data_IF_257670236115
#
_entry.id   IF_257670236115
#
_cell.length_a   1.000
_cell.length_b   1.000
_cell.length_c   1.000
_cell.angle_alpha   90.00
_cell.angle_beta   90.00
_cell.angle_gamma   90.00
#
_symmetry.space_group_name_H-M   'P 1'
#
loop_
_entity.id
_entity.type
_entity.pdbx_description
1 polymer ?
#
# COMPACT_ATOMS: atom_id res chain seq x y z
N UNK A 1 3.94 -18.89 -50.29
CA UNK A 1 4.64 -19.46 -48.74
C UNK A 1 3.92 -20.68 -48.78
N UNK A 2 5.05 -21.63 -48.53
CA UNK A 2 4.89 -23.32 -48.57
C UNK A 2 3.91 -23.57 -47.01
N UNK A 3 3.17 -24.67 -47.22
CA UNK A 3 2.29 -24.73 -46.22
C UNK A 3 3.11 -25.62 -44.63
N UNK A 4 4.34 -25.99 -45.78
CA UNK A 4 5.43 -26.93 -44.17
C UNK A 4 5.34 -25.38 -43.27
N UNK A 5 6.17 -24.26 -44.10
CA UNK A 5 6.58 -23.29 -42.80
C UNK A 5 5.25 -23.03 -42.02
N UNK A 6 4.00 -22.69 -42.40
CA UNK A 6 2.96 -22.31 -41.27
C UNK A 6 2.99 -23.18 -40.70
N UNK A 7 3.18 -24.68 -40.83
CA UNK A 7 3.11 -25.46 -40.08
C UNK A 7 4.39 -25.63 -38.50
N UNK A 8 5.12 -25.91 -39.31
CA UNK A 8 6.32 -25.30 -38.46
C UNK A 8 6.30 -24.38 -37.29
N UNK A 9 5.77 -23.17 -38.08
CA UNK A 9 5.84 -21.65 -37.11
C UNK A 9 4.08 -22.32 -36.02
N UNK A 10 3.48 -22.18 -36.23
CA UNK A 10 1.58 -22.45 -35.39
C UNK A 10 2.44 -23.73 -34.31
N UNK A 11 3.28 -24.96 -34.45
CA UNK A 11 4.10 -25.41 -33.57
C UNK A 11 5.02 -24.51 -32.78
N UNK A 12 5.78 -24.02 -33.02
CA UNK A 12 6.59 -22.88 -32.52
C UNK A 12 5.63 -22.37 -31.67
N UNK A 13 4.56 -21.12 -32.14
CA UNK A 13 4.02 -20.45 -31.10
C UNK A 13 3.28 -21.47 -30.12
N UNK A 14 2.79 -22.16 -30.17
CA UNK A 14 1.81 -23.25 -29.54
C UNK A 14 2.49 -24.00 -28.09
N UNK A 15 4.03 -23.73 -28.62
CA UNK A 15 4.78 -24.51 -27.70
C UNK A 15 4.96 -22.87 -26.39
N UNK A 16 5.49 -22.46 -27.38
CA UNK A 16 5.91 -20.56 -26.79
C UNK A 16 4.95 -20.09 -25.90
N UNK A 17 3.68 -20.57 -26.13
CA UNK A 17 2.40 -20.10 -25.22
C UNK A 17 2.64 -21.06 -23.58
N UNK A 18 2.78 -22.32 -24.03
CA UNK A 18 2.50 -23.86 -23.28
C UNK A 18 4.01 -23.04 -22.14
N UNK A 19 4.96 -22.93 -22.72
CA UNK A 19 5.92 -22.43 -21.81
C UNK A 19 5.85 -21.14 -21.41
N UNK A 20 5.16 -20.20 -21.62
CA UNK A 20 4.98 -19.13 -20.83
C UNK A 20 4.29 -18.95 -19.94
N UNK A 21 3.06 -19.92 -20.19
CA UNK A 21 2.08 -20.43 -19.27
C UNK A 21 2.73 -21.14 -18.30
N UNK A 22 3.45 -22.42 -17.85
CA UNK A 22 4.58 -22.93 -17.39
C UNK A 22 5.25 -22.34 -16.59
N UNK A 23 6.19 -21.43 -16.83
CA UNK A 23 6.20 -20.12 -16.44
C UNK A 23 6.19 -19.72 -15.42
N UNK A 24 4.71 -18.62 -15.68
CA UNK A 24 4.02 -18.33 -14.85
C UNK A 24 3.48 -19.06 -13.79
N UNK A 25 3.05 -20.57 -13.85
CA UNK A 25 3.19 -21.07 -13.10
C UNK A 25 3.87 -21.34 -11.81
N UNK A 26 5.21 -21.75 -12.62
CA UNK A 26 6.39 -22.15 -11.69
C UNK A 26 6.89 -20.85 -11.19
N UNK A 27 6.43 -20.13 -11.28
CA UNK A 27 7.01 -18.78 -10.23
C UNK A 27 6.00 -18.91 -9.35
N UNK A 28 4.30 -18.77 -9.68
CA UNK A 28 3.30 -18.51 -8.22
C UNK A 28 3.05 -19.94 -7.93
N UNK A 29 3.64 -21.31 -8.57
CA UNK A 29 3.77 -22.01 -7.44
C UNK A 29 4.82 -22.18 -6.42
N UNK A 30 5.91 -20.95 -6.69
CA UNK A 30 7.08 -21.39 -5.42
C UNK A 30 6.94 -19.79 -4.98
N UNK A 31 5.86 -18.98 -5.32
CA UNK A 31 5.74 -17.75 -3.92
C UNK A 31 5.32 -18.76 -2.80
N UNK A 32 5.93 -18.21 -1.47
CA UNK A 32 5.27 -19.03 -0.58
C UNK A 32 4.29 -18.28 0.02
N UNK A 33 3.36 -18.79 0.47
CA UNK A 33 2.13 -18.25 1.61
C UNK A 33 3.11 -17.20 1.76
N UNK A 34 2.42 -16.12 1.74
CA UNK A 34 2.19 -14.69 2.50
C UNK A 34 2.30 -14.70 3.81
N UNK A 35 2.83 -13.88 4.90
CA UNK A 35 3.51 -13.93 5.77
C UNK A 35 2.08 -14.15 7.00
N UNK A 36 1.17 -14.80 6.52
CA UNK A 36 -0.45 -15.03 7.31
C UNK A 36 -0.25 -16.09 8.54
N UNK A 37 0.96 -16.50 8.46
CA UNK A 37 1.10 -17.35 9.66
C UNK A 37 1.83 -16.74 10.72
N UNK A 38 2.62 -15.41 10.72
CA UNK A 38 3.22 -14.90 11.95
C UNK A 38 2.52 -13.86 12.61
N UNK A 39 1.32 -13.65 12.23
CA UNK A 39 0.57 -12.47 13.13
C UNK A 39 -0.68 -12.56 13.59
N UNK A 40 -1.02 -13.55 14.66
CA UNK A 40 -2.24 -13.35 15.28
C UNK A 40 -3.64 -14.16 15.11
N UNK A 41 -4.46 -14.92 15.67
CA UNK A 41 -5.46 -15.40 14.99
C UNK A 41 -6.17 -13.73 15.61
N UNK A 42 -6.73 -13.13 14.78
CA UNK A 42 -7.81 -11.91 14.63
C UNK A 42 -9.35 -12.85 14.86
N UNK A 43 -9.84 -13.18 15.50
CA UNK A 43 -10.93 -13.22 15.98
C UNK A 43 -12.09 -12.45 15.33
N UNK A 44 -12.49 -12.42 14.60
CA UNK A 44 -13.54 -11.65 14.02
C UNK A 44 -13.63 -10.71 12.63
N UNK A 45 -13.35 -11.48 11.46
CA UNK A 45 -13.52 -10.73 9.71
C UNK A 45 -12.86 -9.44 9.88
N UNK A 46 -11.83 -10.04 8.43
CA UNK A 46 -11.45 -9.38 7.23
C UNK A 46 -10.33 -7.99 8.12
N UNK A 47 -9.28 -8.75 8.78
CA UNK A 47 -8.14 -7.85 8.82
C UNK A 47 -7.82 -7.61 6.94
N UNK A 48 -7.83 -6.47 6.34
CA UNK A 48 -7.14 -5.78 5.38
C UNK A 48 -5.44 -5.57 5.51
N UNK A 49 -5.08 -7.21 4.62
CA UNK A 49 -3.56 -5.83 4.48
C UNK A 49 -3.71 -5.11 3.71
N UNK A 50 -2.92 -3.79 4.17
CA UNK A 50 -1.97 -3.00 2.73
C UNK A 50 -1.14 -3.66 2.01
N UNK A 51 -1.83 -3.60 1.03
CA UNK A 51 -0.64 -4.05 -0.18
C UNK A 51 -1.50 -5.16 -1.13
N UNK A 52 -2.61 -5.96 -0.91
CA UNK A 52 -2.81 -7.27 -1.30
C UNK A 52 -3.60 -6.92 -2.00
N UNK A 53 -4.48 -6.01 -2.38
CA UNK A 53 -5.30 -5.68 -3.49
C UNK A 53 -5.74 -3.85 -3.43
N UNK A 54 -5.00 -3.58 -4.49
CA UNK A 54 -4.62 -1.67 -4.86
C UNK A 54 -6.58 -1.36 -4.27
N UNK A 55 -7.71 -2.10 -4.98
CA UNK A 55 -8.60 -1.62 -4.65
C UNK A 55 -9.31 -1.44 -3.26
N UNK A 56 -8.77 -2.46 -2.21
CA UNK A 56 -9.00 -2.54 -0.75
C UNK A 56 -8.42 -1.06 -0.30
N UNK A 57 -6.72 -1.18 -0.61
CA UNK A 57 -6.12 -0.08 -0.33
C UNK A 57 -7.03 1.18 -0.46
N UNK A 58 -7.62 1.69 -1.75
CA UNK A 58 -7.49 2.90 -2.12
C UNK A 58 -9.35 2.68 -1.11
N UNK A 59 -10.06 1.93 -0.77
CA UNK A 59 -10.72 2.06 0.27
C UNK A 59 -10.21 2.23 1.66
N UNK A 60 -9.36 1.77 2.01
CA UNK A 60 -8.91 1.81 3.73
C UNK A 60 -8.43 3.45 3.67
N UNK A 61 -7.96 3.67 2.33
CA UNK A 61 -7.29 5.17 2.54
C UNK A 61 -8.05 5.96 2.41
N UNK A 62 -9.41 5.83 1.73
CA UNK A 62 -10.44 6.72 1.69
C UNK A 62 -11.50 6.77 3.18
N UNK A 63 -11.42 5.92 3.67
CA UNK A 63 -11.68 5.65 4.94
C UNK A 63 -11.17 6.21 5.97
N UNK A 64 -9.75 6.14 6.16
CA UNK A 64 -8.75 7.24 7.16
C UNK A 64 -8.97 8.19 6.33
N UNK A 65 -8.79 9.16 5.86
CA UNK A 65 -9.31 10.40 4.96
C UNK A 65 -10.39 11.22 6.12
N UNK A 66 -11.64 10.12 5.60
CA UNK A 66 -13.04 10.32 5.77
C UNK A 66 -12.69 10.16 7.84
N UNK A 67 -11.86 9.67 8.39
CA UNK A 67 -11.90 9.64 9.69
C UNK A 67 -11.18 10.70 10.40
N UNK A 68 -10.34 10.96 9.29
CA UNK A 68 -9.35 12.44 9.68
C UNK A 68 -9.99 13.25 9.76
N UNK A 69 -11.07 13.46 8.53
CA UNK A 69 -12.06 15.10 8.35
C UNK A 69 -13.22 14.56 9.71
N UNK A 70 -13.19 14.13 10.09
CA UNK A 70 -14.16 13.59 11.57
C UNK A 70 -13.59 13.84 12.38
N UNK A 71 -12.37 14.20 12.72
CA UNK A 71 -11.49 14.75 13.85
C UNK A 71 -10.56 13.79 14.50
N UNK A 72 -10.78 12.39 13.94
CA UNK A 72 -10.12 11.19 14.95
C UNK A 72 -8.80 11.73 15.05
N UNK A 73 -8.24 11.16 16.20
CA UNK A 73 -6.77 12.53 16.05
C UNK A 73 -6.10 10.97 15.79
N UNK A 74 -6.11 10.10 15.77
CA UNK A 74 -5.35 8.63 15.01
C UNK A 74 -5.17 8.90 13.65
N UNK A 75 -6.49 9.01 13.00
CA UNK A 75 -6.40 9.39 11.70
C UNK A 75 -5.72 10.48 11.34
N UNK A 76 -5.52 11.39 11.91
CA UNK A 76 -5.46 12.99 11.74
C UNK A 76 -4.01 13.05 11.41
N UNK A 77 -3.46 12.10 12.75
CA UNK A 77 -1.73 12.12 13.03
C UNK A 77 -1.12 11.22 11.29
N UNK A 78 -1.68 10.01 11.09
CA UNK A 78 -1.84 9.38 10.35
C UNK A 78 -1.49 10.25 8.89
N UNK A 79 -2.39 10.68 8.85
CA UNK A 79 -3.02 12.29 7.30
C UNK A 79 -1.64 12.80 7.41
N UNK A 80 -1.09 13.41 8.88
CA UNK A 80 -0.06 13.90 8.48
C UNK A 80 1.41 13.44 8.17
N UNK A 81 1.24 11.89 8.37
CA UNK A 81 2.45 11.01 8.16
C UNK A 81 2.29 11.08 6.41
N UNK A 82 1.22 10.89 5.94
CA UNK A 82 0.88 10.55 4.13
C UNK A 82 1.54 12.43 4.22
N UNK A 83 1.04 13.49 4.52
CA UNK A 83 1.64 14.71 4.09
C UNK A 83 2.85 15.00 3.76
N UNK A 84 3.86 14.80 4.94
CA UNK A 84 4.71 14.80 4.61
C UNK A 84 5.84 14.64 3.85
N UNK A 85 5.21 13.86 2.83
CA UNK A 85 6.23 13.63 1.78
C UNK A 85 5.59 14.47 0.41
N UNK A 86 4.35 15.32 0.79
CA UNK A 86 3.84 15.78 -1.16
C UNK A 86 3.44 17.08 -0.02
N UNK A 87 2.89 17.75 0.83
CA UNK A 87 3.15 19.22 1.70
C UNK A 87 3.40 19.14 2.54
N UNK A 88 4.18 19.72 3.24
CA UNK A 88 4.84 20.01 4.97
C UNK A 88 3.61 21.00 5.49
N UNK A 89 3.31 22.18 5.17
CA UNK A 89 2.26 22.70 5.62
C UNK A 89 1.39 22.23 5.67
N UNK A 90 0.54 21.05 4.78
CA UNK A 90 -0.77 20.42 5.60
C UNK A 90 0.02 19.04 6.15
N UNK A 91 1.10 18.50 6.66
CA UNK A 91 1.07 17.82 7.60
C UNK A 91 1.29 18.21 8.70
N UNK A 92 1.58 19.57 8.92
CA UNK A 92 1.64 20.43 10.51
C UNK A 92 0.55 20.48 11.01
N UNK A 93 -0.37 21.09 9.70
CA UNK A 93 -2.17 21.20 9.88
C UNK A 93 -3.09 20.06 10.63
N UNK A 94 -2.48 18.70 9.78
CA UNK A 94 -2.75 17.39 10.39
C UNK A 94 -2.73 17.43 11.88
N UNK A 95 -1.25 17.44 11.71
CA UNK A 95 -0.47 17.27 13.23
C UNK A 95 -0.96 17.98 14.33
N UNK A 96 -1.25 19.46 14.11
CA UNK A 96 -1.79 20.38 15.00
C UNK A 96 -3.15 20.16 15.28
N UNK A 97 -4.05 19.76 14.60
CA UNK A 97 -4.94 18.71 14.52
C UNK A 97 -5.10 17.77 15.53
N UNK A 98 -4.51 16.59 15.72
CA UNK A 98 -4.09 15.76 16.15
C UNK A 98 -3.85 16.15 17.73
N UNK A 99 -3.04 17.08 17.86
CA UNK A 99 -2.36 17.49 18.84
C UNK A 99 -2.97 18.36 19.90
N UNK A 100 -3.94 18.71 19.28
CA UNK A 100 -5.02 20.04 19.88
C UNK A 100 -6.07 18.87 20.51
N UNK A 101 -6.14 17.52 20.20
CA UNK A 101 -7.19 16.67 20.80
C UNK A 101 -6.41 15.94 22.10
N UNK A 102 -5.13 16.02 21.70
CA UNK A 102 -3.85 15.25 23.38
C UNK A 102 -3.10 14.04 22.67
N UNK A 103 -3.10 14.08 20.96
CA UNK A 103 -2.35 12.52 20.40
C UNK A 103 -1.12 12.88 20.87
N UNK A 104 -0.69 12.08 21.98
CA UNK A 104 0.67 12.29 21.69
C UNK A 104 1.73 12.29 21.21
N UNK A 105 1.50 11.12 20.27
CA UNK A 105 2.84 10.99 19.09
C UNK A 105 2.42 12.41 17.92
N UNK A 106 1.34 12.45 17.76
CA UNK A 106 1.27 14.18 17.07
C UNK A 106 2.34 15.23 17.53
N UNK A 107 1.89 15.73 18.63
CA UNK A 107 2.19 16.33 19.58
C UNK A 107 4.02 16.02 19.76
N UNK A 108 4.97 14.88 19.96
CA UNK A 108 5.88 14.53 19.59
C UNK A 108 6.60 14.93 18.48
N UNK A 109 5.86 14.37 17.40
CA UNK A 109 6.44 14.83 15.59
C UNK A 109 6.25 16.22 15.56
N UNK A 110 5.42 16.90 16.05
CA UNK A 110 5.64 18.37 15.87
C UNK A 110 6.58 18.97 16.05
N UNK A 111 7.44 18.78 17.48
CA UNK A 111 8.43 18.70 17.89
C UNK A 111 9.71 18.52 17.91
N UNK A 112 9.90 17.41 17.20
CA UNK A 112 11.04 16.96 16.20
C UNK A 112 10.83 17.52 14.93
N UNK A 113 9.87 17.97 14.10
CA UNK A 113 9.57 19.00 12.94
C UNK A 113 10.08 20.53 13.40
N UNK A 114 9.79 20.55 14.35
CA UNK A 114 10.28 22.47 14.80
C UNK A 114 11.66 21.74 15.30
N UNK A 115 12.14 21.42 15.86
CA UNK A 115 13.98 21.11 16.36
C UNK A 115 14.66 20.83 15.45
N UNK A 116 14.01 19.91 14.44
CA UNK A 116 14.78 20.04 13.23
C UNK A 116 13.70 20.13 11.46
N UNK A 117 13.94 21.36 11.65
CA UNK A 117 12.60 21.91 10.19
C UNK A 117 13.31 21.86 9.38
N UNK A 118 12.18 20.57 8.55
CA UNK A 118 12.76 19.53 7.18
C UNK A 118 13.00 20.55 6.20
N UNK A 119 14.12 20.59 5.19
CA UNK A 119 15.03 21.36 4.10
C UNK A 119 13.78 21.58 3.49
N UNK A 120 14.00 23.29 3.21
CA UNK A 120 12.89 23.39 1.95
C UNK A 120 12.91 22.74 0.86
N UNK A 121 11.67 22.37 0.73
CA UNK A 121 11.94 21.51 -1.16
C UNK A 121 12.16 22.82 -2.30
#
# INVERSE_FOLDING_TARGET
MTAKRIVTWTFFFALFVVLVALFWRQIFDQTPPSMRELGGTIEGGNAHIYGESPRQDGMADRAMLAAAQRGDPGAQYLQGLVMEHFDMNEALRWYEAAAAQGYEMAAQRLAQLREAPPAPQ
#
